data_IF_078133259314
#
_entry.id   IF_078133259314
#
_cell.length_a   1.000
_cell.length_b   1.000
_cell.length_c   1.000
_cell.angle_alpha   90.00
_cell.angle_beta   90.00
_cell.angle_gamma   90.00
#
_symmetry.space_group_name_H-M   'P 1'
#
loop_
_entity.id
_entity.type
_entity.pdbx_description
1 polymer ?
#
# COMPACT_ATOMS: atom_id res chain seq x y z
N UNK A 1 -12.60 3.46 -11.61
CA UNK A 1 -12.22 2.11 -12.11
C UNK A 1 -10.43 2.38 -12.20
N UNK A 2 -10.04 1.45 -11.22
CA UNK A 2 -7.99 1.80 -11.02
C UNK A 2 -7.14 1.36 -12.44
N UNK A 3 -6.96 2.07 -12.96
CA UNK A 3 -5.83 1.65 -13.85
C UNK A 3 -4.67 0.63 -13.49
N UNK A 4 -4.43 0.42 -14.66
CA UNK A 4 -3.26 -0.82 -14.82
C UNK A 4 -1.99 -0.08 -14.40
N UNK A 5 -1.62 1.12 -14.80
CA UNK A 5 -0.35 1.47 -14.50
C UNK A 5 -0.40 2.21 -13.05
N UNK A 6 -1.80 2.71 -12.81
CA UNK A 6 -2.04 2.98 -11.16
C UNK A 6 -2.16 1.69 -10.06
N UNK A 7 -2.03 0.58 -10.94
CA UNK A 7 -1.98 -0.57 -9.87
C UNK A 7 -0.43 -0.93 -9.81
N UNK A 8 -0.36 -1.03 -10.67
CA UNK A 8 1.51 -1.04 -11.17
C UNK A 8 2.61 -0.10 -10.00
N UNK A 9 1.81 1.31 -10.15
CA UNK A 9 2.76 2.04 -8.98
C UNK A 9 2.16 2.16 -7.99
N UNK A 10 1.31 1.86 -7.70
CA UNK A 10 0.79 1.16 -5.70
C UNK A 10 1.26 -0.10 -5.39
N UNK A 11 1.58 -1.19 -6.16
CA UNK A 11 1.98 -2.40 -6.03
C UNK A 11 3.63 -1.80 -5.57
N UNK A 12 4.69 -1.47 -6.69
CA UNK A 12 5.87 -0.90 -6.21
C UNK A 12 6.15 -0.12 -5.20
N UNK A 13 5.01 0.79 -4.94
CA UNK A 13 5.27 1.91 -3.51
C UNK A 13 4.73 1.10 -2.69
N UNK A 14 4.09 -0.32 -2.40
CA UNK A 14 3.94 -0.77 -1.47
C UNK A 14 4.57 -1.20 -0.11
N UNK A 15 5.79 -1.14 -0.19
CA UNK A 15 6.72 -1.79 0.22
C UNK A 15 6.95 -0.26 1.49
N UNK A 16 7.33 0.94 0.61
CA UNK A 16 7.82 1.67 1.44
C UNK A 16 6.25 2.59 2.02
N UNK A 17 5.35 2.28 1.42
CA UNK A 17 3.44 2.56 2.00
C UNK A 17 3.51 2.13 3.55
N UNK A 18 3.93 0.83 3.40
CA UNK A 18 3.55 -0.02 4.77
C UNK A 18 5.09 0.43 6.05
N UNK A 19 5.99 0.55 5.17
CA UNK A 19 7.06 1.04 6.48
C UNK A 19 6.72 2.47 6.76
N UNK A 20 5.81 3.07 6.08
CA UNK A 20 5.20 4.65 6.32
C UNK A 20 4.25 4.23 7.46
N UNK A 21 3.50 4.46 6.72
CA UNK A 21 2.17 3.55 7.87
C UNK A 21 2.67 3.19 9.40
N UNK A 22 3.65 1.96 9.38
CA UNK A 22 4.08 1.28 10.64
C UNK A 22 4.78 2.77 11.37
N UNK A 23 5.35 3.54 10.87
CA UNK A 23 6.21 4.79 11.53
C UNK A 23 5.49 5.83 12.23
N UNK A 24 3.90 5.68 11.60
CA UNK A 24 2.90 6.76 12.65
C UNK A 24 2.59 5.50 13.35
N UNK A 25 1.80 4.64 13.04
CA UNK A 25 1.23 3.78 14.08
C UNK A 25 2.20 4.03 15.62
N UNK A 26 3.49 3.42 15.29
CA UNK A 26 4.64 3.51 16.60
C UNK A 26 4.60 5.04 16.79
N UNK A 27 4.84 6.08 16.28
CA UNK A 27 4.74 6.98 17.14
C UNK A 27 3.40 7.65 17.39
N UNK A 28 2.59 7.05 17.32
CA UNK A 28 1.11 7.70 18.40
C UNK A 28 0.75 6.70 19.19
N UNK A 29 2.16 6.03 19.96
CA UNK A 29 1.93 4.34 21.38
C UNK A 29 0.76 3.69 21.40
N UNK A 30 1.59 3.04 20.90
CA UNK A 30 1.14 1.07 21.73
C UNK A 30 -0.38 0.75 21.89
N UNK A 31 -1.12 0.96 20.96
CA UNK A 31 -2.10 -0.08 20.86
C UNK A 31 -2.15 -0.81 20.14
N UNK A 32 -1.56 -1.98 20.36
CA UNK A 32 -1.20 -3.13 20.03
C UNK A 32 -1.99 -3.80 19.30
N UNK A 33 -1.93 -4.44 18.27
CA UNK A 33 -2.12 -5.87 18.06
C UNK A 33 -3.19 -5.82 17.25
N UNK A 34 -2.89 -5.62 15.74
CA UNK A 34 -4.44 -5.90 14.70
C UNK A 34 -5.35 -5.22 14.66
N UNK A 35 -5.56 -5.24 13.11
CA UNK A 35 -6.82 -4.24 12.71
C UNK A 35 -7.65 -3.37 13.60
N UNK A 36 -6.63 -1.92 13.38
CA UNK A 36 -7.21 -0.88 14.25
C UNK A 36 -8.27 -0.17 13.01
N UNK A 37 -9.21 -0.73 12.52
CA UNK A 37 -10.64 -0.52 12.75
C UNK A 37 -10.90 0.38 13.52
N UNK A 38 -11.55 1.45 13.49
CA UNK A 38 -12.18 2.76 14.57
C UNK A 38 -10.87 3.84 14.37
N UNK A 39 -11.32 5.01 14.42
CA UNK A 39 -10.79 5.94 14.97
C UNK A 39 -10.02 7.42 14.73
N UNK A 40 -10.33 7.53 13.49
CA UNK A 40 -9.53 9.10 12.54
C UNK A 40 -9.91 10.03 13.38
N UNK A 41 -10.92 10.11 13.89
CA UNK A 41 -11.03 11.14 14.92
C UNK A 41 -10.74 11.63 15.92
N UNK A 42 -10.17 10.77 16.79
CA UNK A 42 -9.38 10.02 17.77
C UNK A 42 -7.96 11.11 18.27
N UNK A 43 -7.31 10.81 17.36
CA UNK A 43 -5.68 11.63 17.08
C UNK A 43 -5.64 12.64 16.42
N UNK A 44 -6.57 13.96 15.73
CA UNK A 44 -6.35 14.67 15.52
C UNK A 44 -6.47 15.69 16.38
N UNK A 45 -5.15 16.79 17.12
CA UNK A 45 -4.88 17.77 17.87
C UNK A 45 -5.88 19.35 16.91
N UNK A 46 -6.86 19.26 17.93
CA UNK A 46 -7.94 20.11 17.60
C UNK A 46 -6.95 21.51 17.22
N UNK A 47 -7.65 22.69 16.10
CA UNK A 47 -6.73 23.48 15.74
C UNK A 47 -7.41 24.36 16.58
N UNK A 48 -6.30 24.66 16.99
CA UNK A 48 -6.07 26.57 17.86
C UNK A 48 -5.49 26.91 17.78
N UNK A 49 -5.42 28.36 17.19
CA UNK A 49 -4.04 29.36 16.82
C UNK A 49 -3.79 29.81 15.10
N UNK A 50 -3.85 31.16 14.89
CA UNK A 50 -3.66 32.05 13.61
C UNK A 50 -2.94 31.63 12.96
N UNK A 51 -2.80 32.29 11.69
CA UNK A 51 -2.03 31.70 10.49
C UNK A 51 -0.36 32.40 10.13
N UNK A 52 0.08 32.88 11.62
CA UNK A 52 1.37 32.93 11.42
C UNK A 52 2.44 32.42 12.28
N UNK A 53 1.97 31.44 12.91
CA UNK A 53 2.49 30.67 14.18
C UNK A 53 3.74 29.78 13.83
N UNK A 54 5.31 29.50 13.77
CA UNK A 54 5.86 28.55 13.46
C UNK A 54 4.73 27.26 14.03
N UNK A 55 4.27 26.86 15.15
CA UNK A 55 3.24 26.05 15.77
C UNK A 55 2.01 25.83 14.71
N UNK A 56 1.65 26.50 13.86
CA UNK A 56 0.36 26.36 12.79
C UNK A 56 1.16 26.12 11.45
N UNK A 57 2.09 26.15 11.04
CA UNK A 57 2.71 25.45 10.52
C UNK A 57 2.84 24.01 10.31
N UNK A 58 3.45 23.72 11.55
CA UNK A 58 3.85 22.61 12.12
C UNK A 58 2.59 21.51 12.03
N UNK A 59 1.60 21.96 12.99
CA UNK A 59 0.35 21.94 12.82
C UNK A 59 -0.03 21.54 11.65
N UNK A 60 -0.15 22.20 10.19
CA UNK A 60 -0.98 21.85 8.85
C UNK A 60 0.48 21.12 8.41
N UNK A 61 1.55 20.62 8.77
CA UNK A 61 2.60 19.68 8.08
C UNK A 61 1.80 18.72 8.46
N UNK A 62 1.66 17.96 10.19
CA UNK A 62 1.29 17.01 10.06
C UNK A 62 0.08 16.20 10.08
N UNK A 63 -0.72 17.05 9.90
CA UNK A 63 -2.11 17.32 9.30
C UNK A 63 -2.43 16.48 7.60
N UNK A 64 -1.48 17.50 6.98
CA UNK A 64 -1.41 16.92 5.52
C UNK A 64 -0.08 15.71 5.31
N UNK A 65 0.69 15.36 6.33
CA UNK A 65 1.16 14.04 6.36
C UNK A 65 0.34 12.87 6.92
N UNK A 66 -0.56 12.95 7.42
CA UNK A 66 -2.02 12.22 8.77
C UNK A 66 -2.88 11.43 7.75
N UNK A 67 -3.20 12.92 5.70
CA UNK A 67 -4.23 12.51 5.39
C UNK A 67 -3.46 11.87 4.50
N UNK A 68 -2.25 11.95 4.08
CA UNK A 68 -1.36 11.01 3.09
C UNK A 68 -1.25 9.55 3.40
N UNK A 69 -1.26 9.42 4.92
CA UNK A 69 -1.12 8.36 5.21
C UNK A 69 -2.22 7.10 4.91
N UNK A 70 -3.53 7.85 5.47
CA UNK A 70 -5.05 7.35 5.00
C UNK A 70 -4.60 6.88 3.77
N UNK A 71 -4.29 8.04 2.63
CA UNK A 71 -4.56 7.04 1.36
C UNK A 71 -3.66 6.37 1.23
N UNK A 72 -2.47 6.02 1.55
CA UNK A 72 -1.76 4.72 1.49
C UNK A 72 -2.88 3.96 2.37
N UNK A 73 -3.05 3.78 3.28
CA UNK A 73 -3.51 2.67 3.83
C UNK A 73 -4.79 2.04 2.86
N UNK A 74 -5.43 3.14 1.99
CA UNK A 74 -6.49 2.61 1.54
C UNK A 74 -5.95 1.72 0.07
N UNK A 75 -4.58 2.50 -0.21
CA UNK A 75 -4.30 1.44 -1.19
C UNK A 75 -3.49 0.01 -1.01
N UNK A 76 -2.78 0.56 0.27
CA UNK A 76 -2.32 -0.95 0.66
C UNK A 76 -3.77 -2.18 0.75
N UNK A 77 -4.93 -1.70 1.60
CA UNK A 77 -6.17 -2.23 1.59
C UNK A 77 -6.70 -2.63 0.16
N UNK A 78 -6.72 -2.04 -1.16
CA UNK A 78 -7.24 -2.56 -1.90
C UNK A 78 -6.70 -3.76 -2.85
N UNK A 79 -5.12 -3.56 -2.65
CA UNK A 79 -3.56 -4.52 -2.72
C UNK A 79 -3.94 -5.90 -2.52
N UNK A 80 -4.28 -5.73 -0.50
CA UNK A 80 -4.65 -7.09 0.29
C UNK A 80 -5.61 -7.69 -0.59
N UNK A 81 -7.19 -6.97 -0.07
CA UNK A 81 -8.53 -7.50 -0.94
C UNK A 81 -8.24 -8.24 -2.20
N UNK A 82 -7.81 -7.92 -3.07
CA UNK A 82 -7.16 -8.26 -4.29
C UNK A 82 -6.32 -9.49 -4.69
N UNK A 83 -5.08 -9.52 -3.44
CA UNK A 83 -4.13 -10.74 -3.41
C UNK A 83 -4.86 -11.75 -3.82
N UNK A 84 -6.05 -12.19 -2.85
CA UNK A 84 -7.08 -13.66 -3.25
C UNK A 84 -7.30 -14.19 -4.84
N UNK A 85 -7.18 -12.75 -5.98
CA UNK A 85 -7.47 -13.42 -6.96
C UNK A 85 -6.44 -14.07 -8.23
N UNK A 86 -5.00 -14.02 -7.24
CA UNK A 86 -4.12 -14.59 -8.26
C UNK A 86 -4.09 -15.88 -7.50
N UNK A 87 -4.25 -16.73 -8.12
CA UNK A 87 -4.15 -18.48 -8.09
C UNK A 87 -3.07 -19.10 -8.36
N UNK A 88 -2.10 -18.88 -9.16
CA UNK A 88 -1.35 -19.52 -9.89
C UNK A 88 0.44 -18.93 -8.81
N UNK A 89 0.60 -20.37 -8.09
CA UNK A 89 1.95 -20.60 -7.09
C UNK A 89 2.78 -19.14 -7.28
N UNK A 90 3.27 -19.27 -8.57
CA UNK A 90 4.20 -18.11 -9.64
C UNK A 90 4.24 -17.08 -9.49
N UNK A 91 2.83 -16.88 -9.62
CA UNK A 91 2.62 -15.33 -9.96
C UNK A 91 2.00 -14.72 -8.32
N UNK A 92 2.03 -15.74 -7.20
CA UNK A 92 2.01 -15.54 -6.01
C UNK A 92 3.15 -15.13 -5.44
N UNK A 93 4.84 -15.79 -5.83
CA UNK A 93 5.55 -15.42 -5.22
C UNK A 93 5.97 -14.75 -5.81
N UNK A 94 6.17 -14.16 -7.34
CA UNK A 94 6.38 -12.92 -7.75
C UNK A 94 5.78 -11.77 -7.08
N UNK A 95 4.28 -11.93 -6.92
CA UNK A 95 3.64 -10.42 -6.16
C UNK A 95 4.41 -10.69 -4.64
N UNK A 96 4.57 -11.70 -4.34
CA UNK A 96 5.19 -11.76 -2.29
C UNK A 96 6.80 -10.96 -2.57
N UNK A 97 7.42 -11.40 -3.67
CA UNK A 97 9.12 -10.35 -3.51
C UNK A 97 8.80 -8.84 -4.48
N UNK A 98 7.43 -8.78 -4.80
CA UNK A 98 7.40 -7.61 -5.06
C UNK A 98 6.60 -6.40 -4.24
N UNK A 99 5.77 -7.10 -3.31
CA UNK A 99 5.43 -6.73 -1.83
C UNK A 99 6.81 -6.56 -0.73
N UNK A 100 7.42 -7.05 -1.04
CA UNK A 100 8.96 -6.78 -0.16
C UNK A 100 9.45 -6.27 -0.33
N UNK A 101 9.52 -5.53 -1.99
CA UNK A 101 9.88 -3.88 -2.33
C UNK A 101 11.67 -5.12 -3.11
N UNK A 102 11.16 -6.09 -3.15
CA UNK A 102 12.59 -6.23 -4.82
C UNK A 102 12.37 -6.25 -5.59
N UNK A 103 13.75 -5.94 -6.36
CA UNK A 103 13.58 -5.88 -7.81
C UNK A 103 13.22 -6.97 -8.86
N UNK A 104 12.52 -6.67 -9.99
CA UNK A 104 12.25 -7.86 -11.05
C UNK A 104 13.72 -8.44 -11.36
N UNK A 105 14.54 -8.24 -11.52
CA UNK A 105 15.46 -8.32 -11.75
C UNK A 105 16.32 -9.28 -10.77
N UNK A 106 16.00 -8.66 -9.48
CA UNK A 106 16.32 -9.98 -8.28
C UNK A 106 15.58 -10.87 -8.36
N UNK A 107 14.65 -10.65 -8.52
CA UNK A 107 13.36 -11.87 -8.58
C UNK A 107 13.63 -12.93 -9.73
N UNK A 108 13.51 -12.42 -10.98
CA UNK A 108 14.08 -13.22 -11.91
C UNK A 108 15.10 -13.89 -11.82
N UNK A 109 16.10 -13.44 -11.27
CA UNK A 109 17.22 -14.50 -10.96
C UNK A 109 17.15 -15.49 -9.78
N UNK A 110 16.28 -14.96 -8.68
CA UNK A 110 16.47 -15.69 -7.55
C UNK A 110 15.26 -17.03 -8.13
N UNK A 111 14.36 -16.86 -8.85
CA UNK A 111 13.61 -17.60 -9.69
C UNK A 111 13.79 -18.15 -10.98
N UNK A 112 15.75 -17.61 -11.32
CA UNK A 112 15.82 -18.56 -12.17
C UNK A 112 15.55 -18.32 -13.71
N UNK A 113 15.07 -17.16 -13.77
CA UNK A 113 13.80 -16.42 -15.18
C UNK A 113 14.55 -15.70 -15.87
N UNK A 114 13.78 -15.24 -16.87
CA UNK A 114 14.93 -14.46 -18.01
C UNK A 114 13.84 -13.09 -17.78
N UNK A 115 14.81 -12.52 -17.73
CA UNK A 115 13.99 -10.54 -17.79
C UNK A 115 12.91 -10.24 -18.35
N UNK A 116 12.27 -11.23 -19.82
CA UNK A 116 11.39 -11.05 -20.58
C UNK A 116 10.39 -12.05 -19.75
N UNK A 117 10.75 -12.92 -19.07
CA UNK A 117 9.50 -13.40 -18.55
C UNK A 117 8.94 -13.31 -17.13
N UNK A 118 10.12 -13.01 -16.18
CA UNK A 118 9.41 -12.28 -14.89
C UNK A 118 8.75 -10.77 -15.36
N UNK A 119 9.10 -10.13 -16.59
CA UNK A 119 8.10 -9.16 -17.08
C UNK A 119 6.99 -9.03 -17.20
N UNK A 120 6.81 -10.35 -18.21
CA UNK A 120 4.97 -10.90 -18.55
C UNK A 120 4.37 -11.31 -17.19
N UNK A 121 5.58 -12.29 -16.15
CA UNK A 121 4.81 -12.20 -15.41
C UNK A 121 4.38 -11.38 -14.13
N UNK A 122 5.05 -10.36 -14.15
CA UNK A 122 4.65 -9.21 -13.35
C UNK A 122 3.43 -8.71 -14.12
N UNK A 123 3.05 -8.50 -15.61
CA UNK A 123 2.29 -7.89 -16.26
C UNK A 123 0.88 -8.67 -15.83
N UNK A 124 0.83 -9.99 -15.92
CA UNK A 124 -0.02 -10.95 -15.38
C UNK A 124 -0.96 -10.58 -14.57
N UNK A 125 0.37 -10.54 -13.29
CA UNK A 125 -0.36 -10.42 -11.77
C UNK A 125 -1.14 -9.15 -11.78
N UNK A 126 -0.24 -7.80 -12.30
CA UNK A 126 -1.19 -6.56 -12.23
C UNK A 126 -2.32 -6.39 -12.93
N UNK A 127 -2.76 -7.13 -14.15
CA UNK A 127 -4.04 -7.75 -14.67
C UNK A 127 -5.05 -8.33 -14.25
N UNK A 128 -4.73 -9.06 -13.14
CA UNK A 128 -5.58 -9.87 -11.70
C UNK A 128 -5.75 -8.93 -10.97
N UNK A 129 -4.83 -8.08 -10.44
CA UNK A 129 -5.46 -7.22 -9.67
C UNK A 129 -6.48 -5.86 -10.54
N UNK A 130 -6.11 -5.69 -11.36
CA UNK A 130 -7.18 -4.90 -12.06
C UNK A 130 -8.21 -5.28 -12.00
N UNK A 131 -8.56 -6.72 -13.07
CA UNK A 131 -9.77 -7.33 -13.16
C UNK A 131 -10.77 -7.35 -11.98
N UNK A 132 -12.02 -7.05 -12.45
CA UNK A 132 -13.00 -6.84 -11.08
C UNK A 132 -13.28 -7.71 -10.85
N UNK A 133 -13.27 -8.20 -9.37
CA UNK A 133 -13.58 -9.43 -8.56
C UNK A 133 -15.24 -9.22 -9.00
N UNK A 134 -15.19 -10.73 -9.92
CA UNK A 134 -16.65 -10.88 -9.85
C UNK A 134 -17.36 -11.07 -8.21
N UNK A 135 -17.93 -9.61 -8.49
CA UNK A 135 -19.17 -9.71 -7.42
C UNK A 135 -19.74 -10.93 -7.18
N UNK A 136 -19.37 -11.84 -5.75
CA UNK A 136 -20.11 -12.77 -5.36
C UNK A 136 -21.22 -12.15 -4.85
N UNK A 137 -22.37 -12.04 -5.92
CA UNK A 137 -24.04 -11.71 -5.36
C UNK A 137 -24.59 -12.70 -4.82
N UNK A 138 -24.56 -12.75 -3.58
CA UNK A 138 -24.93 -13.51 -2.33
C UNK A 138 -26.05 -12.32 -1.95
#
# INVERSE_FOLDING_TARGET
MTTFMEMEQIVRDYHWMINSVKVIREGMGDMGGLTAQYGVEAAMPKRKGGHSDPIYREATRRERRMKKVYEYEKKIQLVQERMTLIEDDREFEVLHWMLEGKSLRWIGRHMQLSDRHIGRIKDSVIQRLVSESPVVVN
#
